data_IF_419341596565
#
_entry.id   IF_419341596565
#
_cell.length_a   1.000
_cell.length_b   1.000
_cell.length_c   1.000
_cell.angle_alpha   90.00
_cell.angle_beta   90.00
_cell.angle_gamma   90.00
#
_symmetry.space_group_name_H-M   'P 1'
#
loop_
_entity.id
_entity.type
_entity.pdbx_description
1 polymer ?
#
# COMPACT_ATOMS: atom_id res chain seq x y z
N UNK A 1 -14.86 7.18 -14.47
CA UNK A 1 -15.99 7.64 -12.87
C UNK A 1 -15.12 9.02 -12.79
N UNK A 2 -13.75 9.47 -12.79
CA UNK A 2 -13.98 10.40 -11.75
C UNK A 2 -14.45 12.11 -12.83
N UNK A 3 -13.86 11.86 -14.38
CA UNK A 3 -14.76 12.46 -15.03
C UNK A 3 -16.40 12.93 -15.43
N UNK A 4 -17.02 11.93 -15.30
CA UNK A 4 -18.47 11.84 -15.67
C UNK A 4 -18.94 12.18 -14.28
N UNK A 5 -18.13 12.33 -13.38
CA UNK A 5 -19.17 13.10 -11.75
C UNK A 5 -18.87 14.33 -11.99
N UNK A 6 -17.33 14.72 -12.42
CA UNK A 6 -16.89 16.31 -12.36
C UNK A 6 -18.20 17.62 -12.86
N UNK A 7 -18.60 17.33 -13.52
CA UNK A 7 -19.74 18.54 -14.00
C UNK A 7 -21.11 18.67 -12.86
N UNK A 8 -20.60 17.18 -11.60
CA UNK A 8 -21.43 17.45 -11.00
C UNK A 8 -20.92 18.34 -9.41
N UNK A 9 -20.17 18.58 -9.55
CA UNK A 9 -19.07 18.71 -8.65
C UNK A 9 -18.75 18.01 -7.28
N UNK A 10 -18.74 16.64 -7.93
CA UNK A 10 -18.19 15.57 -6.97
C UNK A 10 -16.63 15.22 -7.77
N UNK A 11 -15.70 15.24 -6.73
CA UNK A 11 -14.34 14.50 -6.66
C UNK A 11 -14.34 13.10 -6.08
N UNK A 12 -13.75 12.13 -7.60
CA UNK A 12 -13.55 11.13 -6.81
C UNK A 12 -12.11 10.36 -7.28
N UNK A 13 -11.30 10.54 -5.96
CA UNK A 13 -10.06 9.75 -6.02
C UNK A 13 -9.79 8.67 -4.75
N UNK A 14 -8.32 7.98 -4.95
CA UNK A 14 -8.23 6.86 -4.67
C UNK A 14 -6.68 6.96 -3.87
N UNK A 15 -6.51 6.03 -2.64
CA UNK A 15 -5.34 5.92 -1.98
C UNK A 15 -4.96 4.40 -2.24
N UNK A 16 -3.71 4.90 -2.61
CA UNK A 16 -2.85 3.15 -3.00
C UNK A 16 -1.70 3.16 -1.72
N UNK A 17 -2.59 2.42 -0.76
CA UNK A 17 -1.97 1.84 0.27
C UNK A 17 -1.24 0.44 0.19
N UNK A 18 0.23 0.36 0.76
CA UNK A 18 0.84 -1.13 1.03
C UNK A 18 0.39 -1.49 2.27
N UNK A 19 1.28 -2.19 3.45
CA UNK A 19 0.95 -2.72 4.34
C UNK A 19 0.48 -1.80 5.23
N UNK A 20 -0.78 -2.22 6.08
CA UNK A 20 -1.40 -1.50 7.05
C UNK A 20 -1.55 -2.42 8.26
N UNK A 21 -1.56 -2.05 9.30
CA UNK A 21 -1.77 -2.34 10.76
C UNK A 21 -3.44 -2.75 10.76
N UNK A 22 -3.74 -3.92 10.31
CA UNK A 22 -4.79 -4.18 10.46
C UNK A 22 -5.54 -5.99 10.68
N UNK A 23 -6.24 -6.34 11.62
CA UNK A 23 -7.01 -8.06 11.66
C UNK A 23 -6.16 -8.54 10.22
N UNK A 24 -6.52 -7.68 8.82
CA UNK A 24 -6.26 -8.60 8.11
C UNK A 24 -4.49 -9.10 7.82
N UNK A 25 -3.77 -7.72 8.27
CA UNK A 25 -2.40 -8.19 7.82
C UNK A 25 -1.85 -8.96 9.08
N UNK A 26 -2.32 -9.62 10.50
CA UNK A 26 -2.13 -10.49 11.29
C UNK A 26 -2.71 -11.59 11.12
N UNK A 27 -3.82 -12.06 10.83
CA UNK A 27 -4.23 -13.21 9.64
C UNK A 27 -3.51 -13.74 8.88
N UNK A 28 -2.83 -13.14 8.18
CA UNK A 28 -2.31 -12.98 6.81
C UNK A 28 -0.86 -14.05 7.12
N UNK A 29 0.10 -12.90 8.67
CA UNK A 29 1.47 -12.87 9.20
C UNK A 29 1.25 -14.74 9.55
N UNK A 30 -0.17 -14.63 10.57
CA UNK A 30 -0.08 -15.81 11.19
C UNK A 30 -0.41 -17.57 10.63
N UNK A 31 -1.14 -17.02 9.07
CA UNK A 31 -1.07 -18.10 8.29
C UNK A 31 0.16 -18.12 7.31
N UNK A 32 1.43 -17.63 7.65
CA UNK A 32 3.01 -18.50 7.08
C UNK A 32 3.56 -19.46 7.56
N UNK A 33 4.34 -19.72 7.10
CA UNK A 33 5.15 -20.85 7.28
C UNK A 33 6.11 -20.53 8.64
N UNK A 34 6.12 -18.99 8.42
CA UNK A 34 7.19 -18.68 9.56
C UNK A 34 6.60 -17.31 9.76
N UNK A 35 6.19 -16.93 10.40
CA UNK A 35 5.78 -15.42 10.81
C UNK A 35 6.42 -14.18 10.65
N UNK A 36 7.56 -14.98 11.61
CA UNK A 36 8.43 -13.88 11.90
C UNK A 36 9.33 -13.52 10.95
N UNK A 37 9.94 -14.54 9.86
CA UNK A 37 10.32 -14.10 8.72
C UNK A 37 9.23 -12.93 7.66
N UNK A 38 8.38 -13.18 7.53
CA UNK A 38 6.91 -12.55 6.74
C UNK A 38 7.12 -11.08 7.57
N UNK A 39 7.21 -11.31 8.64
CA UNK A 39 6.97 -9.57 9.52
C UNK A 39 8.45 -9.03 9.17
N UNK A 40 9.17 -9.59 9.24
CA UNK A 40 10.32 -8.85 8.69
C UNK A 40 11.01 -8.49 7.72
N UNK A 41 9.99 -9.33 6.28
CA UNK A 41 10.46 -9.15 5.06
C UNK A 41 9.25 -7.84 4.79
N UNK A 42 8.30 -7.89 5.37
CA UNK A 42 7.02 -6.70 4.99
C UNK A 42 7.83 -5.25 5.52
N UNK A 43 8.51 -5.24 6.56
CA UNK A 43 9.32 -3.94 7.31
C UNK A 43 10.25 -3.69 6.24
N UNK A 44 10.86 -4.51 5.92
CA UNK A 44 12.00 -4.40 5.44
C UNK A 44 12.06 -3.97 3.77
N UNK A 45 10.43 -4.44 3.64
CA UNK A 45 9.96 -3.64 2.14
C UNK A 45 9.56 -2.39 2.22
N UNK A 46 9.23 -1.91 3.24
CA UNK A 46 9.26 -0.25 3.00
C UNK A 46 10.11 0.46 3.51
N UNK A 47 10.71 1.80 3.23
CA UNK A 47 11.88 2.49 3.27
C UNK A 47 11.83 2.79 5.38
N UNK A 48 10.32 3.33 5.34
CA UNK A 48 10.62 3.82 6.54
C UNK A 48 10.56 2.48 7.48
N UNK A 49 10.66 1.52 7.04
CA UNK A 49 10.90 0.15 8.21
C UNK A 49 9.94 -0.48 8.73
N UNK A 50 8.21 0.34 8.35
CA UNK A 50 7.38 -0.24 9.12
C UNK A 50 5.99 -0.16 8.38
N UNK A 51 5.18 -1.04 8.24
CA UNK A 51 3.86 -0.64 7.84
C UNK A 51 2.61 0.49 8.71
N UNK A 52 2.08 0.82 7.45
CA UNK A 52 1.28 1.75 8.10
C UNK A 52 0.18 1.62 9.45
N UNK A 53 0.02 2.51 9.92
CA UNK A 53 -1.12 2.68 10.53
C UNK A 53 -2.49 2.69 10.38
N UNK A 54 -3.65 2.31 10.26
CA UNK A 54 -4.85 2.85 9.62
C UNK A 54 -5.07 4.28 9.78
N UNK A 55 -5.13 5.05 11.04
CA UNK A 55 -4.93 6.34 11.47
C UNK A 55 -4.43 7.37 10.10
N UNK A 56 -3.46 7.08 9.80
CA UNK A 56 -2.04 7.29 8.66
C UNK A 56 -3.07 7.71 7.08
N UNK A 57 -3.83 6.51 6.79
CA UNK A 57 -4.75 6.18 6.04
C UNK A 57 -5.77 7.12 6.58
N UNK A 58 -6.72 7.07 7.23
CA UNK A 58 -7.45 8.22 7.45
C UNK A 58 -6.96 9.67 7.49
N UNK A 59 -5.78 9.88 7.74
CA UNK A 59 -5.36 10.67 7.57
C UNK A 59 -5.60 11.18 6.07
N UNK A 60 -4.64 10.25 5.18
CA UNK A 60 -5.05 10.84 3.95
C UNK A 60 -6.13 11.04 3.25
N UNK A 61 -7.32 10.10 3.56
CA UNK A 61 -8.25 10.26 3.21
C UNK A 61 -9.18 11.48 2.91
N UNK A 62 -8.82 11.85 4.47
CA UNK A 62 -9.28 13.67 5.45
C UNK A 62 -8.50 14.47 4.56
N UNK A 63 -7.39 14.38 3.93
CA UNK A 63 -6.85 15.14 3.02
C UNK A 63 -7.89 15.39 2.14
N UNK A 64 -7.53 14.46 0.96
CA UNK A 64 -8.47 14.33 0.13
C UNK A 64 -10.41 14.59 -0.30
N UNK A 65 -10.35 14.37 0.73
CA UNK A 65 -11.93 14.51 1.02
C UNK A 65 -12.48 16.24 1.42
N UNK A 66 -10.74 16.95 2.38
CA UNK A 66 -10.89 18.34 2.73
C UNK A 66 -11.06 19.42 1.18
N UNK A 67 -11.55 20.60 1.59
CA UNK A 67 -12.14 21.67 0.86
C UNK A 67 -10.60 21.88 0.41
N UNK A 68 -9.52 22.52 0.76
CA UNK A 68 -8.00 22.81 0.61
C UNK A 68 -7.63 22.04 -0.49
N UNK A 69 -8.25 21.08 -1.23
CA UNK A 69 -8.02 20.66 -2.28
C UNK A 69 -9.11 19.99 -3.37
N UNK A 70 -10.03 21.30 -3.11
CA UNK A 70 -11.17 21.31 -4.18
C UNK A 70 -11.30 21.25 -5.80
N UNK A 71 -9.44 21.40 -6.05
CA UNK A 71 -9.40 20.79 -7.59
C UNK A 71 -8.79 19.58 -7.71
N UNK A 72 -8.54 18.92 -7.05
CA UNK A 72 -7.65 17.50 -7.18
C UNK A 72 -9.18 16.11 -7.18
N UNK A 73 -9.33 15.37 -8.59
CA UNK A 73 -10.07 14.42 -9.05
C UNK A 73 -9.34 13.96 -9.81
N UNK A 74 -9.89 12.51 -9.93
CA UNK A 74 -9.03 11.55 -10.61
C UNK A 74 -7.82 11.28 -10.17
N UNK A 75 -7.05 11.67 -9.18
CA UNK A 75 -6.10 11.48 -8.39
C UNK A 75 -5.68 9.97 -7.65
N UNK A 76 -4.83 8.97 -7.53
CA UNK A 76 -4.32 8.19 -6.81
C UNK A 76 -3.11 8.63 -5.97
N UNK A 77 -3.45 9.31 -4.81
CA UNK A 77 -2.97 9.32 -3.68
C UNK A 77 -2.14 7.99 -3.00
N UNK A 78 -0.38 7.89 -3.21
CA UNK A 78 0.17 6.96 -3.51
C UNK A 78 0.67 7.31 -2.14
N UNK A 79 0.24 6.20 -0.82
CA UNK A 79 0.99 6.63 0.64
C UNK A 79 2.34 5.39 0.66
N UNK A 80 2.48 4.63 -0.20
CA UNK A 80 4.07 3.52 0.02
C UNK A 80 4.76 3.38 -1.09
N UNK A 81 5.99 3.68 -0.87
CA UNK A 81 6.78 3.54 -2.07
C UNK A 81 7.80 2.09 -1.81
N UNK A 82 7.18 0.73 -2.37
CA UNK A 82 8.00 -0.39 -2.18
C UNK A 82 9.28 -0.54 -2.96
N UNK A 83 10.61 -0.91 -1.98
CA UNK A 83 11.66 -0.61 -2.39
C UNK A 83 11.69 -1.76 -3.72
N UNK A 84 11.93 -1.30 -4.96
CA UNK A 84 11.62 -1.93 -6.08
C UNK A 84 12.76 -3.37 -6.36
N UNK A 85 13.79 -3.68 -5.74
CA UNK A 85 14.37 -5.09 -4.98
C UNK A 85 13.50 -6.47 -4.23
N UNK A 86 13.04 -5.15 -3.41
CA UNK A 86 12.00 -6.51 -2.98
C UNK A 86 11.25 -7.23 -3.88
N UNK A 87 10.76 -6.78 -5.04
CA UNK A 87 9.39 -7.39 -5.89
C UNK A 87 10.87 -8.37 -6.83
N UNK A 88 11.57 -8.10 -7.31
CA UNK A 88 12.90 -8.32 -8.23
C UNK A 88 13.47 -9.44 -7.64
N UNK A 89 13.99 -9.49 -6.09
CA UNK A 89 14.51 -10.54 -5.18
C UNK A 89 13.31 -12.02 -5.32
N UNK A 90 11.86 -11.81 -5.38
CA UNK A 90 11.50 -12.81 -4.97
C UNK A 90 11.46 -13.78 -6.04
N UNK A 91 11.13 -13.23 -7.25
CA UNK A 91 11.12 -13.34 -8.82
C UNK A 91 12.15 -14.20 -9.10
N UNK A 92 13.70 -13.97 -8.84
CA UNK A 92 14.40 -14.74 -8.98
C UNK A 92 14.91 -15.66 -8.51
N UNK A 93 14.60 -16.02 -7.28
CA UNK A 93 14.48 -17.05 -6.44
C UNK A 93 13.85 -18.34 -6.81
N UNK A 94 12.83 -18.25 -7.32
CA UNK A 94 12.40 -19.45 -8.11
C UNK A 94 12.59 -19.81 -9.61
N UNK A 95 13.68 -19.24 -9.70
CA UNK A 95 14.34 -19.68 -11.36
C UNK A 95 15.92 -20.08 -11.21
N UNK A 96 16.11 -19.78 -9.40
CA UNK A 96 17.83 -19.98 -9.41
C UNK A 96 18.07 -21.73 -9.15
N UNK A 97 16.72 -22.35 -8.63
CA UNK A 97 16.25 -24.11 -7.82
C UNK A 97 16.33 -24.94 -9.15
N UNK A 98 15.55 -24.64 -10.36
CA UNK A 98 15.62 -25.69 -11.37
C UNK A 98 17.34 -25.02 -12.55
N UNK A 99 17.86 -25.62 -11.87
CA UNK A 99 19.72 -25.08 -12.49
C UNK A 99 20.74 -26.01 -11.84
N UNK A 100 20.61 -26.75 -11.22
CA UNK A 100 21.68 -27.54 -10.72
C UNK A 100 21.48 -29.14 -10.73
#
# INVERSE_FOLDING_TARGET
MAVDYASRGIRVNAVGAGSINTPFLTRYLEGLDDPAAGEATIKGAHPIGRWAEPREIADAILYLAGSSVSFITGHILMMVDIVRDSVYGATKRSHQVCGK
#
